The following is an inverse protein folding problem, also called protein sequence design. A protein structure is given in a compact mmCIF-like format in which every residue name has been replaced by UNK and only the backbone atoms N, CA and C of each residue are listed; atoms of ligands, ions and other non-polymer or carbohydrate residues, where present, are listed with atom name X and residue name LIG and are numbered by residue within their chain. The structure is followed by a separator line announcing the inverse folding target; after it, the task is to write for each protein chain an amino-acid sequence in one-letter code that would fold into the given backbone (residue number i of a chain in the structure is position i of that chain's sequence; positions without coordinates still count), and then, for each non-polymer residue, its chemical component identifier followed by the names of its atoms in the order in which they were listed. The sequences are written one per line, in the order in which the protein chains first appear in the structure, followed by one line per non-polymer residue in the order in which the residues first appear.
data_IF_747980365367
#
_entry.id   IF_747980365367
#
_cell.length_a   1.000
_cell.length_b   1.000
_cell.length_c   1.000
_cell.angle_alpha   90.00
_cell.angle_beta   90.00
_cell.angle_gamma   90.00
#
_symmetry.space_group_name_H-M   'P 1'
#
loop_
_entity.id
_entity.type
_entity.pdbx_description
1 polymer ?
#
# COMPACT_ATOMS: atom_id res chain seq x y z
N UNK A 1 -11.37 -21.14 -2.02
CA UNK A 1 -10.66 -21.63 -1.05
C UNK A 1 -10.35 -23.22 -0.67
N UNK A 2 -9.04 -23.44 -1.12
CA UNK A 2 -8.69 -24.78 -1.03
C UNK A 2 -8.15 -24.62 0.13
N UNK A 3 -8.67 -25.76 1.33
CA UNK A 3 -8.45 -26.01 2.80
C UNK A 3 -6.95 -26.87 3.13
N UNK A 4 -6.48 -27.42 2.11
CA UNK A 4 -5.27 -27.78 1.89
C UNK A 4 -4.33 -26.95 1.70
N UNK A 5 -4.25 -25.73 1.26
CA UNK A 5 -3.34 -24.97 1.20
C UNK A 5 -3.08 -23.79 2.63
N UNK A 6 -3.91 -23.76 3.37
CA UNK A 6 -4.64 -22.83 4.50
C UNK A 6 -3.36 -23.86 5.57
N UNK A 7 -3.25 -24.98 5.70
CA UNK A 7 -2.45 -25.71 6.85
C UNK A 7 -1.33 -25.77 6.59
N UNK A 8 -0.93 -25.44 5.24
CA UNK A 8 0.82 -24.90 5.22
C UNK A 8 1.48 -23.59 5.70
N UNK A 9 0.66 -22.26 5.23
CA UNK A 9 0.76 -20.98 5.78
C UNK A 9 0.19 -21.40 7.06
N UNK A 10 -0.78 -21.80 8.00
CA UNK A 10 -0.86 -21.58 9.38
C UNK A 10 0.47 -22.52 10.12
N UNK A 11 1.06 -23.35 9.54
CA UNK A 11 2.18 -24.27 10.05
C UNK A 11 3.44 -22.88 10.13
N UNK A 12 3.72 -22.56 9.15
CA UNK A 12 4.65 -21.05 9.03
C UNK A 12 4.59 -19.38 10.03
N UNK A 13 3.22 -20.04 10.07
CA UNK A 13 3.24 -18.64 10.87
C UNK A 13 2.26 -18.48 12.70
N UNK A 14 2.55 -19.78 12.87
CA UNK A 14 2.27 -20.46 13.74
C UNK A 14 3.28 -19.95 14.94
N UNK A 15 4.23 -20.45 14.49
CA UNK A 15 5.54 -20.08 15.31
C UNK A 15 5.77 -18.55 15.26
N UNK A 16 5.75 -17.87 14.63
CA UNK A 16 6.06 -16.51 14.99
C UNK A 16 5.04 -15.75 15.69
N UNK A 17 3.66 -16.52 15.92
CA UNK A 17 2.41 -15.95 16.77
C UNK A 17 2.51 -16.33 18.47
N UNK A 18 3.80 -17.16 18.34
CA UNK A 18 3.70 -17.90 19.95
C UNK A 18 4.73 -16.48 20.82
N UNK A 19 5.37 -15.88 20.31
CA UNK A 19 6.15 -14.58 21.71
C UNK A 19 6.06 -13.31 20.76
N UNK A 20 4.73 -12.71 20.88
CA UNK A 20 4.36 -11.23 20.61
C UNK A 20 4.79 -9.89 21.60
N UNK A 21 5.20 -10.37 22.83
CA UNK A 21 5.66 -9.57 23.44
C UNK A 21 6.56 -8.20 23.27
N UNK A 22 7.35 -8.31 21.80
CA UNK A 22 7.95 -7.77 21.42
C UNK A 22 7.19 -6.73 20.57
N UNK A 23 5.47 -7.06 19.37
CA UNK A 23 4.96 -6.27 19.62
C UNK A 23 4.39 -5.33 19.90
N UNK A 24 3.62 -5.85 21.79
CA UNK A 24 3.26 -5.09 22.87
C UNK A 24 4.21 -3.99 23.02
N UNK A 25 5.29 -4.06 23.22
CA UNK A 25 6.32 -3.42 24.09
C UNK A 25 6.82 -2.68 22.92
N UNK A 26 6.78 -2.76 21.43
CA UNK A 26 6.97 -1.64 20.42
C UNK A 26 5.88 -0.33 21.00
N UNK A 27 4.50 -1.14 20.63
CA UNK A 27 3.46 0.09 20.63
C UNK A 27 3.16 0.65 21.95
N UNK A 28 3.93 0.12 23.07
CA UNK A 28 3.66 0.52 24.55
C UNK A 28 5.13 1.95 24.22
N UNK A 29 6.16 1.57 24.12
CA UNK A 29 7.17 2.49 23.70
C UNK A 29 6.87 3.47 22.91
N UNK A 30 5.99 3.36 21.45
CA UNK A 30 5.60 4.43 20.46
C UNK A 30 4.21 5.45 21.18
N UNK A 31 3.80 4.52 22.40
CA UNK A 31 2.79 5.78 22.74
C UNK A 31 3.65 6.40 23.82
N UNK A 32 4.41 5.66 25.03
CA UNK A 32 5.30 6.59 25.84
C UNK A 32 6.20 7.83 25.30
N UNK A 33 6.94 7.01 24.12
CA UNK A 33 7.72 8.10 23.31
C UNK A 33 7.22 8.45 21.66
N UNK A 34 6.30 9.27 21.76
CA UNK A 34 5.48 9.56 20.24
C UNK A 34 6.58 10.41 19.33
N UNK A 35 8.18 10.84 19.97
CA UNK A 35 8.92 11.28 19.04
C UNK A 35 9.92 10.27 18.06
N UNK A 36 9.60 8.53 18.83
CA UNK A 36 9.76 7.81 18.02
C UNK A 36 9.09 7.37 17.00
N UNK A 37 8.02 7.82 16.59
CA UNK A 37 6.91 7.71 15.72
C UNK A 37 7.15 8.62 14.55
N UNK A 38 8.40 9.20 14.64
CA UNK A 38 8.39 10.19 13.42
C UNK A 38 8.77 9.24 12.68
N UNK A 39 7.99 9.57 11.02
CA UNK A 39 8.85 9.18 9.60
C UNK A 39 10.33 10.12 9.30
N UNK A 40 11.09 9.17 8.81
CA UNK A 40 12.30 10.09 8.34
C UNK A 40 11.94 10.51 6.62
N UNK A 41 11.08 11.70 6.64
CA UNK A 41 11.11 12.30 5.84
C UNK A 41 11.25 13.71 5.77
N UNK A 42 12.28 14.37 4.90
CA UNK A 42 13.27 15.66 5.12
C UNK A 42 12.12 16.63 4.65
N UNK A 43 10.93 16.33 4.65
CA UNK A 43 9.96 17.43 4.36
C UNK A 43 9.15 17.45 5.03
N UNK A 44 8.86 16.66 6.04
CA UNK A 44 7.68 16.54 6.50
C UNK A 44 7.36 16.82 8.00
N UNK A 45 7.20 18.22 8.80
CA UNK A 45 7.41 18.31 10.37
C UNK A 45 6.53 18.36 10.97
N UNK A 46 5.65 16.76 10.65
CA UNK A 46 4.60 16.31 11.79
C UNK A 46 4.54 14.95 12.04
N UNK A 47 4.45 14.58 13.52
CA UNK A 47 4.66 13.73 14.45
C UNK A 47 3.25 12.54 13.81
N UNK A 48 3.46 11.68 12.76
CA UNK A 48 2.61 10.92 12.59
C UNK A 48 2.08 9.76 13.51
N UNK A 49 2.58 9.70 15.21
CA UNK A 49 2.64 8.66 15.98
C UNK A 49 0.88 8.39 16.48
N UNK A 50 -0.16 8.79 15.89
CA UNK A 50 -1.42 8.33 16.30
C UNK A 50 -1.94 7.17 15.99
N UNK A 51 -1.42 7.86 14.03
CA UNK A 51 -1.19 6.41 13.35
C UNK A 51 -0.61 5.28 13.25
N UNK A 52 0.96 5.53 13.40
CA UNK A 52 1.50 4.60 13.63
C UNK A 52 0.95 3.35 14.66
N UNK A 53 1.05 4.26 15.99
CA UNK A 53 0.05 3.34 17.18
C UNK A 53 -1.23 2.62 16.38
N UNK A 54 -2.33 3.29 15.82
CA UNK A 54 -3.02 2.29 15.09
C UNK A 54 -2.99 1.20 14.56
N UNK A 55 -1.91 1.57 13.38
CA UNK A 55 -1.38 0.42 12.41
C UNK A 55 -0.96 -0.82 13.28
N UNK A 56 -0.04 -0.52 14.94
CA UNK A 56 0.26 -1.42 15.76
C UNK A 56 -1.11 -2.49 16.45
N UNK A 57 -1.86 -1.55 16.91
CA UNK A 57 -3.24 -2.19 17.67
C UNK A 57 -3.76 -3.28 16.19
N UNK A 58 -3.69 -2.90 15.61
CA UNK A 58 -4.42 -3.40 14.17
C UNK A 58 -3.70 -4.75 13.96
N UNK A 59 -2.42 -4.86 13.95
CA UNK A 59 -1.45 -5.45 13.50
C UNK A 59 -1.89 -6.79 15.21
N UNK A 60 -1.60 -6.28 16.73
CA UNK A 60 -2.06 -7.12 17.37
C UNK A 60 -3.43 -7.71 17.50
N UNK A 61 -4.33 -6.86 17.14
CA UNK A 61 -6.16 -7.61 16.46
C UNK A 61 -5.76 -8.66 15.61
N UNK A 62 -5.35 -8.54 14.39
CA UNK A 62 -5.01 -9.64 13.59
C UNK A 62 -4.23 -10.74 14.13
N UNK A 63 -3.34 -10.50 14.77
CA UNK A 63 -2.55 -11.57 15.40
C UNK A 63 -3.10 -12.48 16.42
N UNK A 64 -3.69 -11.78 17.64
CA UNK A 64 -4.66 -12.29 18.53
C UNK A 64 -6.15 -12.60 18.51
N UNK A 65 -6.82 -12.07 17.95
CA UNK A 65 -8.06 -12.19 17.95
C UNK A 65 -8.64 -12.54 17.07
N UNK A 66 -8.51 -12.71 15.56
CA UNK A 66 -8.49 -13.16 14.32
C UNK A 66 -7.99 -14.13 13.69
N UNK A 67 -8.82 -14.94 13.21
CA UNK A 67 -7.89 -15.51 12.16
C UNK A 67 -7.79 -15.00 10.88
N UNK A 68 -6.30 -14.22 10.79
CA UNK A 68 -6.39 -13.58 9.23
C UNK A 68 -6.35 -14.08 7.78
N UNK A 69 -7.00 -13.82 7.58
CA UNK A 69 -7.08 -14.35 5.87
C UNK A 69 -6.28 -13.70 4.69
N UNK A 70 -5.71 -14.18 3.62
CA UNK A 70 -4.62 -13.39 2.77
C UNK A 70 -5.13 -12.06 2.34
N UNK A 71 -5.96 -11.29 2.51
CA UNK A 71 -6.85 -10.05 2.12
C UNK A 71 -6.48 -9.05 3.49
N UNK A 72 -6.32 -9.80 4.41
CA UNK A 72 -6.24 -9.03 5.75
C UNK A 72 -4.89 -8.92 5.90
N UNK A 73 -4.11 -10.03 5.79
CA UNK A 73 -2.38 -9.81 5.63
C UNK A 73 -2.45 -9.06 4.54
N UNK A 74 -2.71 -8.73 3.17
CA UNK A 74 -2.25 -7.90 2.50
C UNK A 74 -2.86 -6.58 2.60
N UNK A 75 -3.61 -5.92 3.27
CA UNK A 75 -4.45 -4.82 3.81
C UNK A 75 -3.32 -4.42 4.71
N UNK A 76 -2.92 -5.29 5.83
CA UNK A 76 -1.80 -4.74 6.82
C UNK A 76 -0.93 -4.72 6.46
N UNK A 77 -0.09 -5.62 5.36
CA UNK A 77 1.73 -5.20 4.61
C UNK A 77 1.05 -3.92 3.88
N UNK A 78 0.29 -3.35 3.36
CA UNK A 78 0.20 -2.44 2.46
C UNK A 78 -0.06 -1.58 3.39
N UNK A 79 -0.67 -1.59 4.57
CA UNK A 79 -0.39 0.16 5.92
C UNK A 79 0.64 -0.09 6.58
N UNK A 80 1.26 -1.06 7.15
CA UNK A 80 3.00 -1.15 7.43
C UNK A 80 3.98 -0.68 6.83
N UNK A 81 3.62 -1.04 5.13
CA UNK A 81 5.06 -0.06 4.26
C UNK A 81 4.44 1.47 3.83
N UNK A 82 3.85 1.79 4.22
CA UNK A 82 3.23 3.43 5.10
C UNK A 82 4.36 4.08 5.84
N UNK A 83 4.34 3.39 6.93
CA UNK A 83 5.27 3.77 7.93
C UNK A 83 6.62 2.94 8.15
N UNK A 84 6.68 2.47 6.83
CA UNK A 84 8.76 1.81 6.90
C UNK A 84 9.33 2.53 6.66
N UNK A 85 10.15 3.34 7.72
CA UNK A 85 10.82 4.36 8.08
C UNK A 85 10.42 5.31 9.45
N UNK A 86 9.94 4.82 10.11
CA UNK A 86 9.41 5.62 11.48
C UNK A 86 11.17 5.11 12.52
N UNK A 87 11.38 5.87 12.98
CA UNK A 87 12.69 6.04 13.94
C UNK A 87 12.47 5.27 15.38
N UNK A 88 12.10 3.81 14.70
CA UNK A 88 12.15 3.24 15.67
C UNK A 88 12.61 1.23 14.70
N UNK A 89 13.94 0.57 15.49
CA UNK A 89 14.35 -0.25 15.11
C UNK A 89 13.11 -1.32 15.06
N UNK A 90 12.83 -1.40 16.67
CA UNK A 90 11.83 -2.80 16.28
C UNK A 90 10.68 -2.66 15.76
N UNK A 91 10.39 -1.74 15.52
CA UNK A 91 9.02 -0.96 14.16
C UNK A 91 9.57 -1.71 12.22
N UNK A 92 10.73 -1.43 12.74
CA UNK A 92 11.51 -1.77 10.79
C UNK A 92 11.19 -3.32 11.25
N UNK A 93 11.28 -4.00 12.10
CA UNK A 93 11.22 -5.71 12.46
C UNK A 93 9.71 -5.99 12.22
N UNK A 94 8.71 -4.83 13.08
CA UNK A 94 7.09 -5.18 12.23
C UNK A 94 7.09 -5.17 11.10
N UNK A 95 8.14 -4.40 10.33
CA UNK A 95 7.70 -3.95 9.12
C UNK A 95 8.03 -5.19 8.08
N UNK A 96 9.49 -5.67 8.67
CA UNK A 96 10.03 -7.18 7.46
C UNK A 96 9.23 -8.55 8.27
N UNK A 97 8.84 -8.16 9.49
CA UNK A 97 7.66 -9.31 9.90
C UNK A 97 6.39 -9.68 8.95
N UNK A 98 5.96 -8.42 8.80
CA UNK A 98 4.46 -8.66 8.16
C UNK A 98 4.78 -8.60 6.52
N UNK A 99 6.35 -7.96 6.18
CA UNK A 99 6.45 -8.13 4.49
C UNK A 99 6.55 -9.98 4.32
N UNK A 100 7.18 -10.60 5.07
CA UNK A 100 7.04 -12.04 4.81
C UNK A 100 6.42 -12.74 5.07
N UNK A 101 5.33 -12.47 5.92
CA UNK A 101 4.00 -12.87 6.31
C UNK A 101 3.16 -12.70 5.04
N UNK A 102 3.35 -11.55 4.56
CA UNK A 102 2.43 -10.96 3.06
C UNK A 102 3.54 -11.82 1.71
N UNK A 103 4.37 -12.26 1.99
CA UNK A 103 5.24 -13.46 0.75
C UNK A 103 4.81 -14.70 0.67
N UNK A 104 4.56 -15.26 1.97
CA UNK A 104 3.99 -16.44 2.77
C UNK A 104 2.49 -16.71 2.35
N UNK A 105 1.62 -15.20 2.80
CA UNK A 105 0.03 -15.59 2.59
C UNK A 105 -0.27 -15.26 1.27
N UNK A 106 0.87 -14.48 0.18
CA UNK A 106 0.02 -13.84 -1.28
C UNK A 106 0.65 -14.47 -2.24
N UNK A 107 1.30 -15.66 -2.13
CA UNK A 107 1.73 -15.97 -3.38
C UNK A 107 0.27 -17.13 -3.89
N UNK A 108 -0.73 -15.42 -4.63
CA UNK A 108 -2.04 -15.59 -5.72
C UNK A 108 -2.75 -16.70 -5.56
N UNK A 109 -4.17 -16.98 -4.80
CA UNK A 109 -4.93 -17.60 -4.24
C UNK A 109 -6.23 -16.85 -5.16
N UNK A 110 -5.95 -15.58 -5.29
CA UNK A 110 -7.54 -15.22 -6.15
C UNK A 110 -6.95 -13.70 -6.98
N UNK A 111 -5.94 -13.11 -7.40
CA UNK A 111 -5.51 -12.22 -8.18
C UNK A 111 -6.25 -11.98 -9.91
N UNK A 112 -7.10 -11.50 -9.40
CA UNK A 112 -8.39 -11.54 -10.70
C UNK A 112 -7.98 -10.25 -11.27
N UNK A 113 -7.14 -9.52 -11.00
CA UNK A 113 -6.26 -8.32 -12.06
C UNK A 113 -7.01 -7.12 -11.41
N UNK A 114 -7.28 -7.24 -10.04
CA UNK A 114 -7.57 -6.08 -9.45
C UNK A 114 -7.59 -6.19 -7.69
N UNK A 115 -6.80 -4.91 -7.48
CA UNK A 115 -7.02 -4.71 -5.78
C UNK A 115 -8.03 -3.50 -5.30
N UNK A 116 -9.27 -3.88 -4.77
CA UNK A 116 -9.56 -2.56 -3.38
C UNK A 116 -9.58 -2.07 -2.63
N UNK A 117 -8.68 -0.91 -1.90
CA UNK A 117 -8.33 -0.33 -0.64
C UNK A 117 -8.98 0.72 -0.33
N UNK A 118 -9.07 0.50 1.37
CA UNK A 118 -9.61 1.86 1.86
C UNK A 118 -8.32 2.13 3.31
N UNK A 119 -7.66 2.92 2.09
CA UNK A 119 -6.35 3.04 2.70
C UNK A 119 -6.14 4.07 4.28
N UNK A 120 -7.61 4.56 4.59
CA UNK A 120 -8.06 5.84 5.57
C UNK A 120 -8.55 4.99 6.46
N UNK A 121 -9.62 4.40 6.24
CA UNK A 121 -10.30 3.35 6.93
C UNK A 121 -10.72 3.91 8.53
N UNK A 122 -9.37 3.57 9.15
CA UNK A 122 -8.87 3.51 10.50
C UNK A 122 -8.52 5.07 10.99
N UNK A 123 -8.10 6.22 10.30
CA UNK A 123 -7.83 7.16 10.73
C UNK A 123 -8.97 8.47 10.35
N UNK A 124 -10.00 8.09 9.74
CA UNK A 124 -10.12 8.96 9.36
C UNK A 124 -10.31 10.40 8.71
N UNK A 125 -9.24 10.91 8.26
CA UNK A 125 -8.88 11.94 7.47
C UNK A 125 -9.89 12.81 6.76
N UNK A 126 -9.72 13.73 6.56
CA UNK A 126 -10.26 14.41 5.28
C UNK A 126 -10.21 13.99 4.18
N UNK A 127 -10.99 13.65 3.32
CA UNK A 127 -10.72 12.47 2.20
C UNK A 127 -10.90 13.50 1.08
N UNK A 128 -10.12 13.34 0.17
CA UNK A 128 -9.93 13.90 -0.89
C UNK A 128 -9.91 12.81 -2.19
N UNK A 129 -10.65 13.19 -3.85
CA UNK A 129 -10.32 12.31 -4.86
C UNK A 129 -9.88 13.61 -5.64
N UNK A 130 -9.40 12.92 -6.66
CA UNK A 130 -8.74 14.19 -8.47
C UNK A 130 -10.33 14.26 -8.75
N UNK A 131 -9.84 15.55 -9.59
CA UNK A 131 -11.36 16.48 -9.71
C UNK A 131 -11.73 15.65 -11.56
N UNK A 132 -10.91 15.39 -12.03
CA UNK A 132 -10.74 15.30 -13.42
C UNK A 132 -9.76 14.03 -13.67
N UNK A 133 -10.50 12.41 -14.81
CA UNK A 133 -9.32 12.07 -15.31
C UNK A 133 -7.95 12.13 -15.91
N UNK A 134 -7.34 11.57 -15.44
CA UNK A 134 -5.75 11.74 -16.07
C UNK A 134 -4.98 10.76 -16.20
N UNK A 135 -3.79 10.74 -17.41
CA UNK A 135 -3.32 9.75 -17.78
C UNK A 135 -1.83 10.23 -16.94
N UNK A 136 -1.36 8.95 -16.51
CA UNK A 136 0.38 9.20 -15.75
C UNK A 136 0.69 7.87 -16.97
N UNK A 137 1.99 8.38 -17.08
CA UNK A 137 3.09 7.91 -17.68
C UNK A 137 4.75 7.65 -16.59
N UNK A 138 4.81 6.78 -16.48
CA UNK A 138 6.48 6.77 -16.02
C UNK A 138 7.46 5.17 -16.31
N UNK A 139 8.53 6.23 -16.65
CA UNK A 139 9.55 5.34 -17.13
C UNK A 139 11.29 4.98 -16.32
N UNK A 140 11.49 4.14 -15.77
CA UNK A 140 12.95 4.14 -14.87
C UNK A 140 13.61 3.43 -16.05
N UNK A 141 14.49 4.38 -16.61
CA UNK A 141 15.76 3.80 -17.19
C UNK A 141 17.05 3.97 -16.55
N UNK A 142 17.85 3.31 -15.58
CA UNK A 142 19.16 3.63 -15.32
C UNK A 142 20.62 2.34 -16.11
N UNK A 143 21.87 3.23 -16.21
CA UNK A 143 22.62 2.60 -17.30
C UNK A 143 23.71 3.09 -16.08
N UNK A 144 24.61 2.37 -15.55
CA UNK A 144 25.32 2.89 -14.42
C UNK A 144 26.57 1.23 -14.44
N UNK A 145 26.31 0.46 -15.29
CA UNK A 145 27.00 -0.42 -15.28
C UNK A 145 26.18 -2.22 -15.45
N UNK A 146 26.36 -2.92 -16.78
CA UNK A 146 25.93 -3.56 -17.12
C UNK A 146 25.40 -4.63 -15.66
N UNK A 147 23.87 -5.25 -14.97
CA UNK A 147 22.84 -4.60 -16.15
C UNK A 147 22.12 -3.75 -15.37
N UNK A 148 21.93 -3.52 -17.23
CA UNK A 148 20.73 -2.23 -16.97
C UNK A 148 19.63 -2.43 -16.57
N UNK A 149 18.96 -1.39 -16.02
CA UNK A 149 17.34 -1.33 -15.52
C UNK A 149 16.12 -0.23 -15.89
N UNK A 150 15.58 -1.23 -16.35
CA UNK A 150 14.48 -0.60 -17.16
C UNK A 150 12.59 -1.47 -16.50
N UNK A 151 12.03 -0.27 -16.25
CA UNK A 151 10.55 -0.25 -16.28
C UNK A 151 9.80 0.90 -17.05
N UNK A 152 8.43 0.61 -17.56
CA UNK A 152 7.73 0.89 -18.42
C UNK A 152 6.48 0.93 -18.08
N UNK A 153 5.43 1.85 -17.18
CA UNK A 153 3.75 1.67 -17.14
C UNK A 153 3.18 3.14 -17.17
N UNK A 154 2.14 2.52 -18.27
CA UNK A 154 1.29 3.74 -17.99
C UNK A 154 -0.46 3.57 -17.84
N UNK A 155 -0.76 4.23 -17.04
CA UNK A 155 -2.29 4.07 -16.27
C UNK A 155 -3.02 5.29 -16.38
N UNK A 156 -4.19 5.15 -16.26
CA UNK A 156 -4.85 6.18 -16.17
C UNK A 156 -5.79 5.88 -14.58
N UNK A 157 -5.76 7.39 -14.41
CA UNK A 157 -6.75 7.93 -13.25
C UNK A 157 -8.10 8.44 -13.00
N UNK A 158 -9.26 8.05 -12.60
CA UNK A 158 -10.60 8.58 -12.68
C UNK A 158 -10.93 8.51 -11.03
N UNK A 159 -11.92 9.91 -11.22
CA UNK A 159 -12.88 10.29 -9.49
C UNK A 159 -13.76 8.72 -9.84
N UNK A 160 -13.70 8.10 -8.61
CA UNK A 160 -15.35 7.20 -8.20
C UNK A 160 -15.49 7.56 -6.66
N UNK A 161 -16.31 8.92 -7.18
CA UNK A 161 -16.73 9.22 -5.91
C UNK A 161 -17.81 9.02 -4.87
N UNK A 162 -18.33 7.77 -5.49
CA UNK A 162 -19.37 7.03 -4.84
C UNK A 162 -18.64 5.78 -3.75
N UNK A 163 -17.36 5.59 -3.63
CA UNK A 163 -17.00 4.94 -3.08
C UNK A 163 -15.98 5.57 -2.36
N UNK A 164 -15.61 5.08 -0.99
CA UNK A 164 -14.28 5.94 -0.74
C UNK A 164 -13.32 4.47 -0.20
N UNK A 165 -13.14 4.09 -1.49
CA UNK A 165 -11.96 2.97 -1.76
C UNK A 165 -11.12 3.82 -3.04
N UNK A 166 -10.07 3.29 -2.80
CA UNK A 166 -9.23 3.48 -4.50
C UNK A 166 -8.94 1.60 -4.72
N UNK A 167 -9.59 1.62 -6.18
CA UNK A 167 -9.19 0.56 -6.85
C UNK A 167 -8.08 0.58 -7.95
N UNK A 168 -7.12 -0.01 -8.18
CA UNK A 168 -5.94 -0.41 -8.95
C UNK A 168 -6.49 -1.61 -9.63
N UNK A 169 -6.45 -1.51 -10.58
CA UNK A 169 -7.17 -2.44 -11.71
C UNK A 169 -6.21 -2.88 -13.03
N UNK A 170 -5.41 -4.01 -13.43
CA UNK A 170 -4.99 -4.58 -14.35
C UNK A 170 -5.85 -4.51 -15.77
N UNK A 171 -5.81 -3.84 -16.95
CA UNK A 171 -5.88 -4.15 -18.03
C UNK A 171 -5.15 -4.58 -18.99
N UNK A 172 -3.62 -4.90 -18.74
CA UNK A 172 -3.04 -5.49 -19.94
C UNK A 172 -3.43 -7.00 -20.41
N UNK A 173 -3.88 -7.57 -21.33
CA UNK A 173 -4.08 -9.08 -21.88
C UNK A 173 -2.81 -9.31 -22.26
N UNK A 174 -1.43 -8.74 -23.22
CA UNK A 174 -0.63 -9.43 -23.55
C UNK A 174 0.94 -9.22 -22.69
N UNK A 175 1.33 -10.24 -22.70
CA UNK A 175 2.42 -10.22 -21.92
C UNK A 175 3.70 -9.78 -22.78
N UNK A 176 3.66 -9.53 -23.84
CA UNK A 176 4.54 -8.91 -24.41
C UNK A 176 4.60 -7.22 -23.89
N UNK A 177 3.99 -6.29 -23.36
CA UNK A 177 3.72 -5.14 -23.47
C UNK A 177 4.66 -5.03 -22.02
N UNK A 178 3.79 -6.09 -21.02
CA UNK A 178 4.34 -6.45 -19.50
C UNK A 178 3.66 -7.82 -19.02
N UNK A 179 5.37 -8.55 -19.02
CA UNK A 179 4.78 -9.80 -18.16
C UNK A 179 3.91 -9.80 -16.97
N UNK A 180 3.57 -10.54 -16.91
CA UNK A 180 2.08 -10.82 -15.41
C UNK A 180 3.02 -10.79 -13.91
N UNK A 181 4.40 -11.45 -14.08
CA UNK A 181 5.05 -11.41 -12.81
C UNK A 181 5.23 -9.72 -12.22
N UNK A 182 5.36 -8.53 -12.85
CA UNK A 182 5.80 -7.49 -12.76
C UNK A 182 4.47 -6.57 -12.18
N UNK A 183 2.88 -7.40 -12.03
CA UNK A 183 1.81 -6.60 -11.57
C UNK A 183 2.16 -6.60 -10.01
N UNK A 184 2.62 -7.13 -9.27
CA UNK A 184 2.72 -6.92 -7.73
C UNK A 184 3.51 -5.60 -7.49
N UNK A 185 4.52 -5.59 -8.01
CA UNK A 185 5.86 -4.27 -7.67
C UNK A 185 4.92 -2.98 -8.36
N UNK A 186 3.94 -3.15 -9.62
CA UNK A 186 3.63 -2.10 -10.12
C UNK A 186 2.45 -1.33 -9.11
N UNK A 187 1.77 -2.18 -8.98
CA UNK A 187 0.71 -2.12 -7.53
C UNK A 187 1.54 -1.09 -6.17
N UNK A 188 2.20 -1.75 -5.82
CA UNK A 188 3.02 -1.64 -4.90
C UNK A 188 3.82 -0.13 -5.25
N UNK A 189 4.41 0.49 -5.97
CA UNK A 189 4.41 1.48 -6.61
C UNK A 189 3.49 2.47 -7.02
N UNK A 190 2.55 2.48 -6.98
CA UNK A 190 1.28 3.39 -7.32
C UNK A 190 0.93 3.84 -5.75
N UNK A 191 0.72 2.69 -5.01
CA UNK A 191 0.13 2.94 -3.56
C UNK A 191 1.29 3.42 -2.73
N UNK A 192 2.79 3.42 -3.14
CA UNK A 192 3.74 3.95 -2.56
C UNK A 192 3.78 5.30 -2.98
N UNK A 193 3.55 5.83 -4.22
CA UNK A 193 3.44 7.23 -4.44
C UNK A 193 2.37 7.77 -3.47
N UNK A 194 0.96 7.35 -3.40
CA UNK A 194 -0.41 7.47 -2.78
C UNK A 194 0.04 7.87 -1.24
N UNK A 195 1.27 6.85 -0.80
CA UNK A 195 1.58 7.56 0.48
C UNK A 195 2.05 8.67 0.71
N UNK A 196 3.56 8.26 -0.03
CA UNK A 196 4.55 9.71 -0.16
C UNK A 196 3.15 11.13 -0.13
N UNK A 197 2.87 10.65 -1.48
CA UNK A 197 2.04 12.16 -1.56
C UNK A 197 1.09 12.94 -0.35
N UNK A 198 0.14 11.75 0.73
CA UNK A 198 -0.14 12.28 1.80
C UNK A 198 0.66 12.54 2.99
N UNK A 199 1.99 11.82 3.06
CA UNK A 199 2.95 12.67 3.68
C UNK A 199 3.53 14.03 3.72
N UNK A 200 3.63 14.04 2.26
CA UNK A 200 4.06 15.53 1.81
C UNK A 200 3.19 16.51 1.44
N UNK A 201 1.92 16.35 1.76
CA UNK A 201 0.58 17.21 1.52
C UNK A 201 -0.56 17.51 2.33
N UNK A 202 -0.44 16.10 3.29
CA UNK A 202 -1.47 16.29 4.14
C UNK A 202 -3.22 15.43 3.43
N UNK A 203 -2.51 15.58 1.96
CA UNK A 203 -4.08 15.13 0.85
C UNK A 203 -4.34 13.50 1.24
N UNK A 204 -5.26 13.03 2.12
CA UNK A 204 -5.82 11.88 2.09
C UNK A 204 -6.66 11.60 0.89
N UNK A 205 -5.68 10.48 -0.24
CA UNK A 205 -6.51 10.35 -1.56
C UNK A 205 -6.97 9.21 -1.45
N UNK A 206 -8.22 9.30 -2.14
CA UNK A 206 -9.24 7.61 -1.82
C UNK A 206 -10.17 8.45 -3.03
N UNK A 207 -11.55 7.15 -3.13
CA UNK A 207 -12.82 7.18 -4.62
C UNK A 207 -11.71 7.49 -5.78
N UNK A 208 -10.85 6.69 -6.00
CA UNK A 208 -10.47 6.79 -7.46
C UNK A 208 -10.31 5.52 -7.86
N UNK A 209 -10.01 5.20 -9.26
CA UNK A 209 -9.88 3.94 -10.38
C UNK A 209 -8.68 4.52 -10.79
N UNK A 210 -7.63 3.52 -10.62
CA UNK A 210 -6.44 3.32 -11.27
C UNK A 210 -5.82 2.11 -12.03
N UNK A 211 -6.48 2.69 -13.62
CA UNK A 211 -6.36 0.97 -14.59
C UNK A 211 -4.75 1.23 -15.30
N UNK A 212 -4.40 0.55 -14.53
CA UNK A 212 -2.59 0.02 -15.86
C UNK A 212 -3.34 -0.91 -17.12
N UNK A 213 -3.19 -0.03 -18.10
CA UNK A 213 -3.67 -0.18 -19.24
C UNK A 213 -2.59 -0.74 -20.29
N UNK A 214 -1.01 0.14 -20.27
CA UNK A 214 0.27 -0.01 -21.13
C UNK A 214 1.09 0.11 -20.81
N UNK A 215 2.40 0.30 -21.77
CA UNK A 215 3.94 -0.01 -21.18
C UNK A 215 4.55 -0.48 -21.70
N UNK A 216 5.55 -1.04 -21.37
CA UNK A 216 6.44 -1.66 -22.03
C UNK A 216 7.30 -2.22 -21.40
N UNK A 217 8.04 -3.48 -22.22
CA UNK A 217 8.89 -4.53 -21.62
C UNK A 217 9.90 -4.39 -22.66
N UNK A 218 11.18 -4.80 -22.01
CA UNK A 218 12.98 -5.49 -22.47
C UNK A 218 13.07 -6.65 -21.72
N UNK A 219 13.47 -7.76 -22.55
CA UNK A 219 13.81 -8.90 -22.60
C UNK A 219 15.34 -9.13 -21.47
N UNK A 220 16.22 -7.97 -21.44
CA UNK A 220 17.28 -8.63 -20.67
C UNK A 220 17.35 -7.40 -19.26
N UNK A 221 16.80 -6.24 -19.77
CA UNK A 221 16.98 -5.01 -18.76
C UNK A 221 15.90 -4.74 -18.23
N UNK A 222 14.31 -5.24 -18.49
CA UNK A 222 13.35 -5.26 -16.97
C UNK A 222 13.46 -6.10 -15.74
N UNK A 223 13.62 -5.44 -15.12
CA UNK A 223 13.24 -5.97 -13.14
C UNK A 223 12.52 -5.25 -12.26
N UNK A 224 11.96 -5.98 -11.70
CA UNK A 224 10.67 -5.85 -10.63
C UNK A 224 10.95 -4.34 -9.92
N UNK A 225 12.04 -4.23 -9.65
CA UNK A 225 12.20 -3.42 -8.75
C UNK A 225 12.24 -1.59 -9.64
N UNK A 226 12.42 -2.20 -11.26
CA UNK A 226 11.95 -0.84 -12.06
C UNK A 226 10.94 -0.49 -12.47
N UNK A 227 10.49 -1.28 -12.49
CA UNK A 227 8.32 -1.02 -12.66
C UNK A 227 8.13 -0.44 -11.55
N UNK A 228 8.44 -1.04 -10.13
CA UNK A 228 7.81 -0.10 -8.76
C UNK A 228 8.38 1.15 -9.13
N UNK A 229 9.66 1.33 -9.11
CA UNK A 229 9.84 2.73 -8.91
C UNK A 229 9.19 3.48 -10.62
N UNK A 230 9.29 2.80 -11.64
CA UNK A 230 8.25 3.50 -12.78
C UNK A 230 7.03 3.90 -12.25
N UNK A 231 5.88 3.22 -11.79
CA UNK A 231 5.04 3.32 -11.50
C UNK A 231 4.84 4.52 -10.34
N UNK A 232 6.13 4.57 -9.12
CA UNK A 232 5.57 5.51 -8.55
C UNK A 232 5.75 7.16 -9.24
N UNK A 233 6.83 6.80 -10.09
CA UNK A 233 7.31 8.05 -11.10
C UNK A 233 5.93 8.66 -11.58
N UNK A 234 5.39 7.56 -12.25
CA UNK A 234 4.26 7.71 -13.26
C UNK A 234 2.59 8.50 -12.67
N UNK A 235 2.68 7.97 -11.04
CA UNK A 235 1.48 8.17 -9.87
C UNK A 235 2.16 9.83 -9.74
N UNK A 236 3.14 10.18 -9.03
CA UNK A 236 3.66 11.14 -8.35
C UNK A 236 3.82 12.41 -9.54
N UNK A 237 4.21 11.98 -10.77
CA UNK A 237 3.75 13.28 -11.75
C UNK A 237 1.93 13.29 -12.08
N UNK A 238 1.53 12.41 -11.74
CA UNK A 238 -0.27 12.68 -12.12
C UNK A 238 -0.81 13.43 -10.91
N UNK A 239 -0.39 13.26 -9.45
CA UNK A 239 -0.60 13.91 -8.38
C UNK A 239 -0.79 15.02 -8.42
N UNK A 240 0.60 15.50 -8.80
CA UNK A 240 1.29 16.76 -9.01
C UNK A 240 0.98 17.63 -10.16
N UNK A 241 0.29 17.09 -11.09
CA UNK A 241 -1.03 17.82 -11.94
C UNK A 241 -2.18 17.87 -11.41
N UNK A 242 -2.69 17.21 -10.53
CA UNK A 242 -3.98 17.00 -10.08
C UNK A 242 -4.56 17.96 -9.55
N UNK A 243 -5.69 18.19 -9.98
CA UNK A 243 -6.73 19.14 -9.15
C UNK A 243 -7.41 18.47 -7.96
N UNK A 244 -8.16 18.64 -7.27
CA UNK A 244 -8.58 18.17 -5.69
C UNK A 244 -9.93 18.31 -5.39
N UNK A 245 -10.34 17.73 -5.37
CA UNK A 245 -12.07 17.75 -4.53
C UNK A 245 -12.42 17.31 -3.19
N UNK A 246 -12.60 17.66 -2.42
CA UNK A 246 -12.85 17.37 -1.06
C UNK A 246 -13.94 16.15 -0.86
N UNK A 247 -14.10 15.22 -0.15
CA UNK A 247 -14.98 14.18 -0.31
C UNK A 247 -15.94 14.56 0.91
N UNK A 248 -17.35 14.45 1.07
CA UNK A 248 -18.24 14.60 2.18
C UNK A 248 -18.07 13.39 2.86
N UNK A 249 -17.46 14.26 4.47
CA UNK A 249 -17.78 12.93 5.25
C UNK A 249 -19.29 12.07 4.85
N UNK A 250 -19.59 10.91 5.08
CA UNK A 250 -20.36 9.98 4.70
C UNK A 250 -21.34 10.08 6.19
N UNK A 251 -21.47 11.22 6.87
CA UNK A 251 -22.51 11.26 7.91
C UNK A 251 -23.05 9.74 8.14
N UNK A 252 -22.74 9.47 9.61
CA UNK A 252 -23.68 8.18 9.95
C UNK A 252 -24.72 8.79 10.45
N UNK A 253 -26.11 8.24 9.53
CA UNK A 253 -27.03 8.93 9.76
C UNK A 253 -27.63 7.28 10.44
N UNK A 254 -27.38 7.45 11.93
CA UNK A 254 -27.75 6.27 13.24
C UNK A 254 -27.69 7.50 14.07
N UNK A 255 -28.55 8.45 14.74
CA UNK A 255 -29.32 8.13 15.82
C UNK A 255 -30.60 9.46 15.39
N UNK A 256 -31.95 8.38 14.87
CA UNK A 256 -33.14 8.48 14.93
C UNK A 256 -33.67 7.43 15.90
N UNK A 257 -33.85 7.35 16.79
CA UNK A 257 -34.88 6.88 17.83
C UNK A 257 -34.92 7.79 19.23
N UNK A 258 -35.80 8.57 19.24
CA UNK A 258 -36.97 8.29 19.64
C UNK A 258 -37.30 8.37 21.02
#
# INVERSE_FOLDING_TARGET
MNDKKLGYAQYYTYEARKDMRWLHRTIELLHQHPERGKYESEEAGELFTNETIGVGKKLIKLMEIEKPISKDISELYNLLKFYKGVLNYDWDDICKYVEEWHWVANIWDDFEGMIELNLWKEVEPKLYSIAKPLIAEGKFIRTTSSPAHYGHVVFHIEPKIEDQTIQIIWQINDEKIIPVDYIPVIFEGIIDAIIEYFHKTNIALTSMKIIVYNGSHHEVDSRQISYRIAAAIACRKALANAEFIGIPSLRTSNHQYG
#
